data_IF_975594908359
#
_entry.id   IF_975594908359
#
_cell.length_a   1.000
_cell.length_b   1.000
_cell.length_c   1.000
_cell.angle_alpha   90.00
_cell.angle_beta   90.00
_cell.angle_gamma   90.00
#
_symmetry.space_group_name_H-M   'P 1'
#
loop_
_entity.id
_entity.type
_entity.pdbx_description
1 polymer ?
#
# COMPACT_ATOMS: atom_id res chain seq x y z
N UNK A 1 -18.72 0.45 -5.61
CA UNK A 1 -18.98 -0.42 -4.11
C UNK A 1 -19.33 1.14 -2.90
N UNK A 2 -20.26 0.58 -2.27
CA UNK A 2 -20.79 1.35 -1.16
C UNK A 2 -19.46 1.25 0.16
N UNK A 3 -18.87 2.51 0.44
CA UNK A 3 -17.74 2.34 1.71
C UNK A 3 -18.31 2.30 3.29
N UNK A 4 -17.98 0.81 3.76
CA UNK A 4 -18.29 0.41 5.15
C UNK A 4 -17.49 1.19 5.98
N UNK A 5 -17.92 2.39 6.57
CA UNK A 5 -17.07 3.17 7.41
C UNK A 5 -16.70 2.28 8.92
N UNK A 6 -17.20 0.84 9.09
CA UNK A 6 -17.04 0.46 9.97
C UNK A 6 -16.09 -0.69 9.56
N UNK A 7 -15.23 -1.01 8.53
CA UNK A 7 -13.86 -1.37 8.08
C UNK A 7 -12.68 -0.53 7.80
N UNK A 8 -13.27 0.38 8.01
CA UNK A 8 -11.69 1.43 8.12
C UNK A 8 -11.08 1.39 9.66
N UNK A 9 -9.99 1.90 9.35
CA UNK A 9 -8.50 1.92 10.51
C UNK A 9 -8.76 3.68 10.90
N UNK A 10 -9.44 3.30 12.44
CA UNK A 10 -9.93 4.77 12.96
C UNK A 10 -8.17 5.51 12.93
N UNK A 11 -8.18 6.42 12.62
CA UNK A 11 -7.25 7.20 12.94
C UNK A 11 -6.89 7.81 14.65
N UNK A 12 -5.75 7.77 15.39
CA UNK A 12 -6.10 7.90 16.25
C UNK A 12 -6.22 9.79 16.75
N UNK A 13 -6.86 9.77 17.84
CA UNK A 13 -6.98 11.65 18.32
C UNK A 13 -5.61 12.27 18.49
N UNK A 14 -5.57 13.43 18.06
CA UNK A 14 -4.59 13.82 17.52
C UNK A 14 -3.40 13.81 16.93
N UNK A 15 -3.71 12.24 15.92
CA UNK A 15 -2.57 12.16 14.80
C UNK A 15 -2.72 13.43 13.89
N UNK A 16 -1.12 14.35 13.82
CA UNK A 16 -1.09 15.07 12.79
C UNK A 16 -1.18 14.40 11.38
N UNK A 17 -1.27 14.20 10.51
CA UNK A 17 -1.32 14.07 9.44
C UNK A 17 -1.25 15.41 7.81
N UNK A 18 -0.89 16.64 8.79
CA UNK A 18 -0.79 17.56 7.97
C UNK A 18 0.50 18.06 7.30
N UNK A 19 1.67 16.89 8.09
CA UNK A 19 3.01 17.15 7.92
C UNK A 19 2.85 16.06 6.40
N UNK A 20 3.56 15.88 4.97
CA UNK A 20 3.52 15.58 4.10
C UNK A 20 4.55 14.22 4.28
N UNK A 21 5.32 13.80 5.05
CA UNK A 21 6.05 12.93 5.36
C UNK A 21 5.02 12.16 6.75
N UNK A 22 4.30 12.79 6.87
CA UNK A 22 3.43 11.73 7.86
C UNK A 22 2.14 11.14 7.50
N UNK A 23 1.92 11.56 6.19
CA UNK A 23 0.68 10.73 5.16
C UNK A 23 0.73 9.27 5.52
N UNK A 24 -0.07 8.57 5.87
CA UNK A 24 0.02 7.21 5.85
C UNK A 24 -0.45 6.76 4.75
N UNK A 25 -0.32 6.37 3.73
CA UNK A 25 -0.61 5.79 2.72
C UNK A 25 -1.03 4.35 2.97
N UNK A 26 -2.42 4.14 2.55
CA UNK A 26 -2.72 2.84 2.52
C UNK A 26 -2.20 1.84 1.83
N UNK A 27 -1.61 0.76 2.92
CA UNK A 27 -0.61 -0.12 2.12
C UNK A 27 -1.35 -1.64 2.22
N UNK A 28 -1.51 -2.29 0.96
CA UNK A 28 -2.24 -3.81 1.19
C UNK A 28 -0.61 -4.71 1.38
N UNK A 29 -1.16 -5.67 2.23
CA UNK A 29 -0.20 -6.76 2.49
C UNK A 29 -0.59 -8.15 2.08
N UNK A 30 -0.09 -9.12 1.24
CA UNK A 30 -0.50 -10.43 0.90
C UNK A 30 0.41 -11.66 1.16
N UNK A 31 0.44 -12.43 1.50
CA UNK A 31 1.01 -13.68 2.23
C UNK A 31 1.21 -14.84 1.31
N UNK A 32 1.93 -15.71 1.24
CA UNK A 32 2.42 -16.02 0.11
C UNK A 32 3.19 -17.26 1.17
N UNK A 33 2.62 -18.45 1.77
CA UNK A 33 2.80 -19.63 2.50
C UNK A 33 2.87 -20.52 1.33
N UNK A 34 4.50 -21.67 1.81
CA UNK A 34 5.16 -22.03 0.61
C UNK A 34 5.41 -23.58 1.51
N UNK A 35 5.84 -24.50 0.77
CA UNK A 35 6.95 -25.86 1.21
C UNK A 35 8.02 -25.46 1.03
N UNK A 36 8.83 -24.29 0.06
CA UNK A 36 9.79 -24.14 -0.52
C UNK A 36 10.25 -22.64 -0.56
N UNK A 37 11.09 -22.01 -0.34
CA UNK A 37 11.48 -20.65 -0.74
C UNK A 37 11.06 -19.98 -2.18
N UNK A 38 11.58 -20.77 -3.04
CA UNK A 38 11.48 -21.07 -4.72
C UNK A 38 10.15 -21.05 -4.28
N UNK A 39 9.37 -21.67 -3.58
CA UNK A 39 7.65 -22.02 -4.19
C UNK A 39 6.36 -20.48 -3.75
N UNK A 40 7.21 -20.03 -2.69
CA UNK A 40 7.12 -18.47 -2.63
C UNK A 40 6.83 -17.41 -3.28
N UNK A 41 8.23 -17.63 -3.84
CA UNK A 41 8.15 -16.41 -4.92
C UNK A 41 7.39 -16.91 -6.37
N UNK A 42 6.96 -18.05 -6.11
CA UNK A 42 6.45 -18.54 -7.80
C UNK A 42 5.28 -18.12 -7.42
N UNK A 43 4.62 -18.32 -6.29
CA UNK A 43 3.19 -18.07 -6.01
C UNK A 43 3.06 -16.75 -6.11
N UNK A 44 4.07 -15.82 -5.46
CA UNK A 44 3.82 -14.30 -5.59
C UNK A 44 4.01 -13.69 -6.67
N UNK A 45 5.25 -14.46 -7.69
CA UNK A 45 5.43 -13.98 -9.33
C UNK A 45 4.32 -13.61 -10.29
N UNK A 46 3.61 -15.08 -9.82
CA UNK A 46 1.82 -16.08 -10.61
C UNK A 46 1.23 -14.46 -10.08
N UNK A 47 0.74 -14.34 -9.19
CA UNK A 47 0.18 -13.11 -8.55
C UNK A 47 0.19 -11.97 -8.80
N UNK A 48 1.75 -11.34 -8.85
CA UNK A 48 2.14 -9.67 -9.28
C UNK A 48 1.97 -10.01 -10.91
N UNK A 49 2.18 -10.79 -11.03
CA UNK A 49 1.32 -10.69 -12.89
C UNK A 49 0.27 -10.52 -13.50
N UNK A 50 -0.78 -11.04 -12.20
CA UNK A 50 -2.24 -10.91 -12.74
C UNK A 50 -2.58 -9.80 -12.29
N UNK A 51 -2.43 -8.75 -10.97
CA UNK A 51 -2.72 -7.59 -10.59
C UNK A 51 -1.79 -6.59 -11.35
N UNK A 52 -2.42 -5.66 -11.28
CA UNK A 52 -1.58 -4.22 -11.80
C UNK A 52 -1.12 -3.73 -10.35
N UNK A 53 -0.63 -3.76 -9.69
CA UNK A 53 -0.11 -3.27 -8.10
C UNK A 53 1.42 -3.10 -8.30
N UNK A 54 1.31 -1.77 -7.80
CA UNK A 54 3.31 -1.61 -7.24
C UNK A 54 3.26 -2.43 -6.26
N UNK A 55 4.76 -2.83 -6.09
CA UNK A 55 5.37 -3.43 -4.95
C UNK A 55 6.40 -2.39 -4.30
N UNK A 56 6.03 -1.83 -2.74
CA UNK A 56 6.56 -1.42 -1.87
C UNK A 56 7.55 -2.26 -1.41
N UNK A 57 7.23 -3.00 -0.83
CA UNK A 57 8.43 -3.96 -0.14
C UNK A 57 8.34 -5.47 -0.09
N UNK A 58 9.21 -6.40 0.76
CA UNK A 58 8.66 -7.58 0.80
C UNK A 58 9.95 -7.91 2.05
N UNK A 59 8.65 -8.77 3.29
CA UNK A 59 9.28 -9.30 4.04
C UNK A 59 9.47 -11.11 3.87
N UNK A 60 10.53 -11.60 4.55
CA UNK A 60 10.32 -13.34 5.15
C UNK A 60 10.22 -13.37 6.17
N UNK A 61 9.08 -14.79 6.63
CA UNK A 61 8.95 -14.70 7.67
C UNK A 61 9.28 -16.58 7.69
N UNK A 62 9.49 -17.22 8.80
CA UNK A 62 9.58 -18.80 8.75
C UNK A 62 8.52 -19.34 9.94
N UNK A 63 7.20 -19.92 9.47
CA UNK A 63 6.28 -20.12 10.62
C UNK A 63 6.30 -22.09 10.91
N UNK A 64 7.01 -21.66 11.86
CA UNK A 64 6.90 -23.28 12.64
C UNK A 64 5.65 -24.07 12.96
N UNK A 65 5.26 -25.36 13.13
CA UNK A 65 4.61 -26.14 12.90
C UNK A 65 3.57 -26.45 11.94
N UNK A 66 3.78 -25.32 10.83
CA UNK A 66 3.37 -25.05 9.80
C UNK A 66 3.28 -26.12 8.31
N UNK A 67 2.37 -26.43 7.55
CA UNK A 67 2.14 -27.25 6.69
C UNK A 67 3.48 -26.90 5.44
N UNK A 68 3.02 -25.30 5.72
CA UNK A 68 4.29 -24.78 4.26
C UNK A 68 4.73 -23.39 5.26
N UNK A 69 5.71 -23.72 5.58
CA UNK A 69 6.44 -22.82 6.78
C UNK A 69 7.36 -21.49 6.05
N UNK A 70 7.47 -21.68 4.88
CA UNK A 70 8.19 -20.45 4.22
C UNK A 70 7.04 -19.75 3.88
N UNK A 71 6.94 -18.27 4.93
CA UNK A 71 6.13 -17.03 4.18
C UNK A 71 7.41 -16.09 3.72
N UNK A 72 6.07 -15.59 2.03
CA UNK A 72 6.74 -14.47 1.54
C UNK A 72 5.57 -13.86 2.17
N UNK A 73 6.02 -12.47 2.56
CA UNK A 73 4.63 -10.89 2.55
C UNK A 73 4.90 -10.16 1.35
N UNK A 74 4.20 -9.47 0.41
CA UNK A 74 4.76 -8.67 0.09
C UNK A 74 3.50 -7.39 0.55
N UNK A 75 3.90 -6.31 0.09
CA UNK A 75 3.37 -4.44 0.50
C UNK A 75 3.43 -4.60 -0.58
N UNK A 76 2.30 -3.70 -0.61
CA UNK A 76 2.10 -3.56 -2.36
C UNK A 76 1.00 -2.24 -2.21
N UNK A 77 0.52 -1.13 -3.02
CA UNK A 77 -0.08 -0.28 -3.14
C UNK A 77 -0.73 -0.51 -4.72
N UNK A 78 -2.15 -0.17 -4.60
CA UNK A 78 -2.80 -0.35 -6.41
C UNK A 78 -2.50 1.18 -6.88
N UNK A 79 -2.07 0.99 -8.01
CA UNK A 79 -1.74 2.41 -8.70
C UNK A 79 -3.42 2.95 -9.09
N UNK A 80 -3.61 3.71 -8.62
CA UNK A 80 -4.72 4.84 -9.15
C UNK A 80 -4.22 4.81 -11.06
N UNK A 81 -5.30 5.02 -11.92
CA UNK A 81 -5.34 5.96 -12.98
C UNK A 81 -4.70 7.26 -12.47
N UNK A 82 -4.03 7.84 -12.98
CA UNK A 82 -3.16 9.60 -12.81
C UNK A 82 -4.74 10.28 -13.12
N UNK A 83 -5.67 10.36 -13.48
CA UNK A 83 -6.87 11.15 -13.40
C UNK A 83 -7.22 11.35 -12.12
N UNK A 84 -7.23 10.27 -10.75
CA UNK A 84 -7.80 10.11 -9.88
C UNK A 84 -6.68 11.07 -8.46
N UNK A 85 -5.39 11.20 -8.91
CA UNK A 85 -4.15 11.99 -8.53
C UNK A 85 -4.27 13.31 -8.57
N UNK A 86 -5.47 13.88 -9.11
CA UNK A 86 -5.49 15.53 -9.26
C UNK A 86 -5.44 16.13 -7.29
N UNK A 87 -4.64 16.01 -6.73
CA UNK A 87 -4.44 16.81 -5.39
C UNK A 87 -4.50 18.83 -5.72
N UNK A 88 -5.45 18.94 -6.16
CA UNK A 88 -6.04 20.21 -6.04
C UNK A 88 -5.47 21.23 -4.71
N UNK A 89 -4.22 21.42 -5.31
CA UNK A 89 -3.56 22.42 -3.96
C UNK A 89 -4.15 23.66 -5.08
N UNK A 90 -4.81 25.02 -4.68
CA UNK A 90 -5.27 25.81 -5.19
C UNK A 90 -4.12 26.40 -5.36
N UNK A 91 -3.41 26.94 -6.20
CA UNK A 91 -2.28 27.78 -6.43
C UNK A 91 -1.69 29.30 -5.60
N UNK A 92 -1.02 29.08 -4.99
CA UNK A 92 -0.97 29.97 -4.30
C UNK A 92 -0.10 31.36 -5.42
N UNK A 93 -0.80 31.95 -6.18
CA UNK A 93 -0.29 33.48 -6.44
C UNK A 93 -0.26 34.45 -6.02
N UNK A 94 1.06 35.06 -5.59
CA UNK A 94 0.47 36.26 -4.82
C UNK A 94 0.21 37.60 -5.85
N UNK A 95 -0.48 38.38 -5.31
CA UNK A 95 -1.08 39.91 -6.37
C UNK A 95 0.86 40.44 -7.05
N UNK A 96 0.48 40.83 -8.15
CA UNK A 96 1.82 41.84 -8.75
C UNK A 96 1.27 42.86 -8.67
N UNK A 97 2.62 43.28 -7.98
CA UNK A 97 3.13 45.20 -7.76
C UNK A 97 2.86 45.59 -9.21
N UNK A 98 1.63 46.39 -9.59
CA UNK A 98 1.48 47.30 -10.33
C UNK A 98 2.72 48.40 -10.30
N UNK A 99 3.37 48.69 -10.79
CA UNK A 99 4.09 49.69 -11.42
C UNK A 99 3.59 50.52 -12.57
#
# INVERSE_FOLDING_TARGET
MEFDPGLCLEVPEGFDDSDAESQVHPMARKLFPATTAAGAFGKAQEWVREHNVRLVDVSWDFLYDEDEPYLLSIYFTFELDPEQDSGDSPGDNPPEAAH
#
